data_IF_838034394895
#
_entry.id   IF_838034394895
#
_cell.length_a   1.000
_cell.length_b   1.000
_cell.length_c   1.000
_cell.angle_alpha   90.00
_cell.angle_beta   90.00
_cell.angle_gamma   90.00
#
_symmetry.space_group_name_H-M   'P 1'
#
loop_
_entity.id
_entity.type
_entity.pdbx_description
1 polymer ?
2 non-polymer ?
3 non-polymer ?
4 non-polymer ?
5 water ?
#
# COMPACT_ATOMS: atom_id res chain seq x y z
N UNK A 1 -26.83 3.53 6.59
CA UNK A 1 -25.70 2.81 7.23
C UNK A 1 -24.71 3.84 7.77
N UNK A 2 -24.61 3.94 9.09
CA UNK A 2 -23.73 4.93 9.70
C UNK A 2 -22.26 4.66 9.36
N UNK A 3 -21.89 3.39 9.21
CA UNK A 3 -20.53 3.01 8.84
C UNK A 3 -20.22 3.50 7.43
N UNK A 4 -21.18 3.26 6.53
CA UNK A 4 -20.99 3.67 5.16
C UNK A 4 -20.91 5.20 5.08
N UNK A 5 -21.75 5.88 5.85
CA UNK A 5 -21.66 7.34 5.92
C UNK A 5 -20.27 7.85 6.35
N UNK A 6 -19.65 7.16 7.31
CA UNK A 6 -18.31 7.49 7.78
C UNK A 6 -17.27 7.43 6.66
N UNK A 7 -17.48 6.53 5.70
CA UNK A 7 -16.56 6.41 4.57
C UNK A 7 -16.89 7.47 3.53
N UNK A 8 -18.17 7.65 3.26
CA UNK A 8 -18.61 8.57 2.23
C UNK A 8 -18.15 9.97 2.56
N UNK A 9 -18.25 10.35 3.83
CA UNK A 9 -17.98 11.73 4.20
C UNK A 9 -16.47 12.02 4.19
N UNK A 10 -15.66 10.99 3.97
CA UNK A 10 -14.21 11.15 3.88
C UNK A 10 -13.65 10.91 2.46
N UNK A 11 -14.50 10.97 1.45
CA UNK A 11 -14.03 10.97 0.08
C UNK A 11 -14.04 12.43 -0.39
N UNK A 12 -12.89 12.93 -0.80
CA UNK A 12 -12.76 14.31 -1.24
C UNK A 12 -12.66 14.30 -2.76
N UNK A 13 -13.44 15.14 -3.43
CA UNK A 13 -13.51 15.10 -4.89
C UNK A 13 -12.85 16.36 -5.47
N UNK A 14 -11.89 16.15 -6.35
CA UNK A 14 -11.14 17.25 -6.96
C UNK A 14 -11.44 17.35 -8.45
N UNK A 15 -12.16 18.41 -8.84
CA UNK A 15 -12.43 18.58 -10.28
C UNK A 15 -11.18 18.89 -11.09
N UNK A 16 -11.18 18.43 -12.33
CA UNK A 16 -10.17 18.79 -13.32
C UNK A 16 -8.77 18.32 -12.95
N UNK A 17 -8.69 17.20 -12.26
CA UNK A 17 -7.42 16.52 -11.98
C UNK A 17 -7.53 15.09 -12.44
N UNK A 18 -6.60 14.61 -13.29
CA UNK A 18 -5.41 15.36 -13.73
C UNK A 18 -5.62 16.18 -14.99
N UNK A 19 -6.78 16.05 -15.62
CA UNK A 19 -7.08 16.74 -16.85
C UNK A 19 -8.44 17.38 -16.73
N UNK A 20 -8.71 18.41 -17.55
CA UNK A 20 -10.00 19.05 -17.42
C UNK A 20 -11.17 18.09 -17.66
N UNK A 21 -12.17 18.21 -16.79
CA UNK A 21 -13.41 17.46 -16.93
C UNK A 21 -13.47 16.22 -16.08
N UNK A 22 -12.31 15.68 -15.67
CA UNK A 22 -12.29 14.51 -14.80
C UNK A 22 -12.39 14.93 -13.33
N UNK A 23 -13.07 14.13 -12.54
CA UNK A 23 -13.18 14.41 -11.14
C UNK A 23 -12.44 13.32 -10.39
N UNK A 24 -11.38 13.72 -9.69
CA UNK A 24 -10.53 12.79 -8.96
C UNK A 24 -11.12 12.51 -7.59
N UNK A 25 -11.31 11.23 -7.29
CA UNK A 25 -11.87 10.82 -6.01
C UNK A 25 -10.73 10.42 -5.12
N UNK A 26 -10.49 11.23 -4.10
CA UNK A 26 -9.34 11.08 -3.22
C UNK A 26 -9.72 10.37 -1.92
N UNK A 27 -9.16 9.19 -1.71
CA UNK A 27 -9.47 8.38 -0.55
C UNK A 27 -8.57 8.71 0.64
N UNK A 28 -7.68 9.70 0.50
CA UNK A 28 -6.73 10.00 1.55
C UNK A 28 -7.40 10.32 2.89
N UNK A 29 -8.53 11.04 2.89
CA UNK A 29 -9.13 11.34 4.21
C UNK A 29 -9.65 10.09 4.92
N UNK A 30 -9.98 9.05 4.16
CA UNK A 30 -10.39 7.77 4.74
C UNK A 30 -9.24 7.18 5.53
N UNK A 31 -8.04 7.22 4.96
CA UNK A 31 -6.86 6.68 5.63
C UNK A 31 -6.50 7.49 6.87
N UNK A 32 -6.73 8.79 6.80
CA UNK A 32 -6.31 9.72 7.83
C UNK A 32 -7.18 9.67 9.07
N UNK A 33 -8.42 9.19 8.90
CA UNK A 33 -9.38 9.09 9.98
C UNK A 33 -9.51 7.64 10.34
N UNK A 34 -8.99 7.26 11.51
CA UNK A 34 -8.93 5.84 11.79
C UNK A 34 -10.30 5.18 11.85
N UNK A 35 -11.31 5.92 12.26
CA UNK A 35 -12.68 5.38 12.34
C UNK A 35 -13.22 5.10 10.95
N UNK A 36 -12.90 5.98 9.98
CA UNK A 36 -13.33 5.82 8.61
C UNK A 36 -12.68 4.61 7.94
N UNK A 37 -11.38 4.49 8.12
CA UNK A 37 -10.64 3.36 7.55
C UNK A 37 -11.17 2.07 8.15
N UNK A 38 -11.36 2.05 9.47
CA UNK A 38 -11.88 0.83 10.10
C UNK A 38 -13.27 0.47 9.55
N UNK A 39 -14.10 1.48 9.33
CA UNK A 39 -15.44 1.27 8.75
C UNK A 39 -15.36 0.70 7.33
N UNK A 40 -14.47 1.27 6.51
CA UNK A 40 -14.28 0.75 5.13
C UNK A 40 -13.84 -0.71 5.12
N UNK A 41 -12.84 -1.03 5.94
CA UNK A 41 -12.37 -2.41 5.98
C UNK A 41 -13.46 -3.35 6.48
N UNK A 42 -14.18 -2.93 7.52
CA UNK A 42 -15.23 -3.75 8.11
C UNK A 42 -16.38 -3.99 7.14
N UNK A 43 -16.74 -2.98 6.35
CA UNK A 43 -17.81 -3.12 5.38
C UNK A 43 -17.40 -4.10 4.27
N UNK A 44 -16.16 -3.98 3.82
CA UNK A 44 -15.66 -4.86 2.77
C UNK A 44 -15.59 -6.28 3.29
N UNK A 45 -15.09 -6.45 4.50
CA UNK A 45 -14.91 -7.80 5.07
C UNK A 45 -16.25 -8.47 5.29
N UNK A 46 -17.23 -7.68 5.74
CA UNK A 46 -18.57 -8.20 6.01
C UNK A 46 -19.22 -8.67 4.71
N UNK A 47 -19.16 -7.83 3.67
CA UNK A 47 -19.61 -8.22 2.34
C UNK A 47 -18.96 -9.53 1.87
N UNK A 48 -17.65 -9.65 2.00
CA UNK A 48 -16.93 -10.81 1.46
C UNK A 48 -17.21 -12.10 2.22
N UNK A 49 -17.29 -12.01 3.54
CA UNK A 49 -17.65 -13.16 4.35
C UNK A 49 -19.09 -13.61 4.05
N UNK A 50 -20.01 -12.64 3.89
CA UNK A 50 -21.41 -12.98 3.64
C UNK A 50 -21.57 -13.56 2.24
N UNK A 51 -20.74 -13.12 1.31
CA UNK A 51 -20.88 -13.54 -0.08
C UNK A 51 -20.17 -14.85 -0.38
N UNK A 52 -18.98 -15.00 0.17
CA UNK A 52 -18.12 -16.14 -0.18
C UNK A 52 -17.94 -17.18 0.90
N UNK A 53 -18.39 -16.89 2.12
CA UNK A 53 -18.22 -17.82 3.24
C UNK A 53 -16.75 -18.19 3.41
N UNK A 54 -16.43 -19.49 3.39
CA UNK A 54 -15.04 -19.93 3.54
C UNK A 54 -14.27 -20.14 2.24
N UNK A 55 -14.82 -19.69 1.11
CA UNK A 55 -14.20 -19.97 -0.20
C UNK A 55 -12.92 -19.18 -0.46
N UNK A 56 -12.78 -18.00 0.16
CA UNK A 56 -11.63 -17.17 -0.16
C UNK A 56 -10.34 -17.73 0.45
N UNK A 57 -9.29 -17.82 -0.36
CA UNK A 57 -7.99 -18.26 0.11
C UNK A 57 -7.05 -17.08 0.37
N UNK A 58 -7.09 -16.10 -0.51
CA UNK A 58 -6.18 -14.92 -0.45
C UNK A 58 -6.88 -13.69 -0.98
N UNK A 59 -6.44 -12.55 -0.46
CA UNK A 59 -6.74 -11.24 -1.06
C UNK A 59 -5.56 -10.89 -1.98
N UNK A 60 -5.84 -10.29 -3.14
CA UNK A 60 -4.82 -9.73 -4.02
C UNK A 60 -4.97 -8.23 -4.04
N UNK A 61 -3.93 -7.52 -3.65
CA UNK A 61 -3.95 -6.07 -3.65
C UNK A 61 -3.25 -5.54 -4.88
N UNK A 62 -3.85 -4.52 -5.50
CA UNK A 62 -3.27 -3.91 -6.68
C UNK A 62 -2.42 -2.67 -6.40
N UNK A 63 -1.21 -2.67 -6.94
CA UNK A 63 -0.26 -1.56 -6.87
C UNK A 63 -0.95 -0.34 -7.52
N UNK A 64 -1.00 0.84 -6.89
CA UNK A 64 -0.40 1.11 -5.59
C UNK A 64 -1.45 1.36 -4.51
N UNK A 65 -2.57 1.98 -4.86
CA UNK A 65 -3.53 2.35 -3.83
C UNK A 65 -4.26 1.15 -3.24
N UNK A 66 -4.31 0.05 -3.99
CA UNK A 66 -4.89 -1.17 -3.44
C UNK A 66 -4.05 -1.75 -2.32
N UNK A 67 -2.76 -1.40 -2.30
CA UNK A 67 -1.86 -1.83 -1.24
C UNK A 67 -2.34 -1.25 0.10
N UNK A 68 -3.05 -0.13 0.06
CA UNK A 68 -3.48 0.56 1.28
C UNK A 68 -4.59 -0.20 1.99
N UNK A 69 -5.31 -1.03 1.24
CA UNK A 69 -6.52 -1.70 1.75
C UNK A 69 -6.37 -3.20 1.80
N UNK A 70 -5.59 -3.76 0.88
CA UNK A 70 -5.43 -5.20 0.80
C UNK A 70 -5.00 -5.89 2.08
N UNK A 71 -3.88 -5.46 2.63
CA UNK A 71 -3.39 -6.18 3.82
C UNK A 71 -4.35 -6.08 5.00
N UNK A 72 -4.94 -4.90 5.22
CA UNK A 72 -5.86 -4.76 6.32
C UNK A 72 -7.11 -5.62 6.14
N UNK A 73 -7.58 -5.70 4.91
CA UNK A 73 -8.76 -6.50 4.58
C UNK A 73 -8.42 -7.98 4.79
N UNK A 74 -7.27 -8.39 4.28
CA UNK A 74 -6.84 -9.77 4.47
C UNK A 74 -6.74 -10.11 5.97
N UNK A 75 -6.07 -9.26 6.75
CA UNK A 75 -5.94 -9.51 8.20
C UNK A 75 -7.32 -9.64 8.84
N UNK A 76 -8.27 -8.82 8.41
CA UNK A 76 -9.60 -8.86 9.01
C UNK A 76 -10.28 -10.20 8.73
N UNK A 77 -9.97 -10.81 7.59
CA UNK A 77 -10.54 -12.10 7.18
C UNK A 77 -9.70 -13.31 7.61
N UNK A 78 -8.56 -13.04 8.23
CA UNK A 78 -7.66 -14.09 8.67
C UNK A 78 -6.84 -14.69 7.53
N UNK A 79 -6.69 -13.94 6.44
CA UNK A 79 -6.04 -14.40 5.21
C UNK A 79 -4.76 -13.64 4.89
N UNK A 80 -3.91 -14.26 4.09
CA UNK A 80 -2.80 -13.56 3.50
C UNK A 80 -3.19 -12.67 2.34
N UNK A 81 -2.26 -11.81 1.95
CA UNK A 81 -2.45 -10.91 0.82
C UNK A 81 -1.32 -11.13 -0.20
N UNK A 82 -1.68 -11.35 -1.46
CA UNK A 82 -0.69 -11.41 -2.52
C UNK A 82 -0.69 -10.10 -3.30
N UNK A 83 0.38 -9.84 -4.03
CA UNK A 83 0.57 -8.53 -4.67
C UNK A 83 0.58 -8.63 -6.18
N UNK A 84 -0.10 -7.68 -6.82
CA UNK A 84 -0.04 -7.51 -8.26
C UNK A 84 0.55 -6.12 -8.50
N UNK A 85 1.68 -6.07 -9.22
CA UNK A 85 2.47 -4.85 -9.27
C UNK A 85 2.63 -4.31 -10.69
N UNK A 86 2.88 -3.01 -10.80
CA UNK A 86 3.39 -2.48 -12.06
C UNK A 86 4.61 -3.29 -12.50
N UNK A 87 4.70 -3.60 -13.79
CA UNK A 87 5.74 -4.47 -14.30
C UNK A 87 7.15 -3.92 -13.98
N UNK A 88 8.04 -4.84 -13.63
CA UNK A 88 9.44 -4.50 -13.39
C UNK A 88 9.79 -4.36 -11.92
N UNK A 89 8.78 -4.44 -11.06
CA UNK A 89 9.01 -4.23 -9.63
C UNK A 89 9.28 -5.52 -8.85
N UNK A 90 8.81 -6.65 -9.39
CA UNK A 90 8.89 -7.92 -8.66
C UNK A 90 10.00 -8.83 -9.16
N UNK A 91 10.75 -9.44 -8.22
CA UNK A 91 11.84 -10.35 -8.58
C UNK A 91 11.33 -11.76 -8.84
N UNK A 92 12.14 -12.57 -9.51
CA UNK A 92 11.81 -13.98 -9.72
C UNK A 92 10.95 -14.12 -10.94
N UNK A 93 10.50 -15.35 -11.23
CA UNK A 93 9.68 -15.62 -12.42
C UNK A 93 8.32 -14.95 -12.31
N UNK A 94 7.92 -14.28 -13.38
CA UNK A 94 6.65 -13.55 -13.38
C UNK A 94 5.87 -13.78 -14.66
N UNK A 95 4.61 -13.35 -14.60
CA UNK A 95 3.77 -13.20 -15.76
C UNK A 95 3.40 -11.72 -15.81
N UNK A 96 3.22 -11.19 -17.00
CA UNK A 96 2.75 -9.81 -17.15
C UNK A 96 1.63 -9.67 -18.19
N UNK A 97 0.89 -8.57 -18.08
CA UNK A 97 -0.22 -8.34 -18.97
C UNK A 97 -0.30 -6.85 -19.24
N UNK A 98 -0.48 -6.51 -20.50
CA UNK A 98 -0.66 -5.12 -20.88
C UNK A 98 -2.12 -4.75 -20.76
N UNK A 99 -2.36 -3.46 -20.65
CA UNK A 99 -3.71 -2.96 -20.62
C UNK A 99 -3.59 -1.48 -20.98
N UNK A 100 -4.70 -0.87 -21.37
CA UNK A 100 -4.72 0.53 -21.76
C UNK A 100 -4.84 1.39 -20.50
N UNK A 101 -4.02 2.43 -20.41
CA UNK A 101 -4.09 3.36 -19.31
C UNK A 101 -3.94 4.77 -19.86
N UNK A 102 -4.93 5.61 -19.58
CA UNK A 102 -4.95 6.97 -20.11
C UNK A 102 -4.69 6.94 -21.62
N UNK A 103 -3.58 7.52 -22.07
CA UNK A 103 -3.33 7.65 -23.52
C UNK A 103 -2.40 6.57 -24.10
N UNK A 104 -1.92 5.66 -23.26
CA UNK A 104 -0.97 4.67 -23.73
C UNK A 104 -1.22 3.30 -23.15
N UNK A 105 -0.17 2.51 -23.04
CA UNK A 105 -0.25 1.18 -22.45
C UNK A 105 0.52 1.17 -21.15
N UNK A 106 0.14 0.27 -20.24
CA UNK A 106 0.91 0.00 -19.04
C UNK A 106 0.87 -1.51 -18.85
N UNK A 107 1.67 -2.03 -17.92
CA UNK A 107 1.68 -3.47 -17.69
C UNK A 107 1.68 -3.79 -16.20
N UNK A 108 0.91 -4.81 -15.84
CA UNK A 108 0.91 -5.35 -14.49
C UNK A 108 1.61 -6.70 -14.53
N UNK A 109 2.04 -7.17 -13.36
CA UNK A 109 2.86 -8.37 -13.26
C UNK A 109 2.63 -9.05 -11.92
N UNK A 110 2.76 -10.37 -11.91
CA UNK A 110 2.58 -11.15 -10.71
C UNK A 110 3.67 -12.21 -10.69
N UNK A 111 4.13 -12.57 -9.50
CA UNK A 111 5.09 -13.66 -9.37
C UNK A 111 4.41 -14.98 -9.67
N UNK A 112 5.08 -15.87 -10.39
CA UNK A 112 4.46 -17.15 -10.74
C UNK A 112 4.10 -17.99 -9.52
N UNK A 113 4.84 -17.84 -8.41
CA UNK A 113 4.50 -18.60 -7.20
C UNK A 113 3.54 -17.89 -6.24
N UNK A 114 2.95 -16.77 -6.67
CA UNK A 114 2.02 -16.05 -5.78
C UNK A 114 0.83 -16.92 -5.38
N UNK A 115 0.36 -17.75 -6.31
CA UNK A 115 -0.79 -18.64 -6.07
C UNK A 115 -0.57 -19.95 -6.79
N UNK A 116 -1.18 -21.01 -6.24
CA UNK A 116 -1.24 -22.33 -6.87
C UNK A 116 -2.53 -22.53 -7.62
N UNK A 117 -2.50 -23.43 -8.60
CA UNK A 117 -3.72 -23.73 -9.33
C UNK A 117 -4.81 -24.16 -8.38
N UNK A 118 -5.99 -23.59 -8.56
CA UNK A 118 -7.15 -23.93 -7.77
C UNK A 118 -7.41 -23.00 -6.62
N UNK A 119 -6.46 -22.13 -6.28
CA UNK A 119 -6.65 -21.23 -5.17
C UNK A 119 -7.58 -20.10 -5.59
N UNK A 120 -8.35 -19.60 -4.63
CA UNK A 120 -9.44 -18.66 -4.86
C UNK A 120 -9.11 -17.33 -4.23
N UNK A 121 -9.36 -16.27 -4.98
CA UNK A 121 -8.84 -14.97 -4.64
C UNK A 121 -9.89 -13.89 -4.85
N UNK A 122 -9.82 -12.85 -4.03
CA UNK A 122 -10.58 -11.61 -4.24
C UNK A 122 -9.58 -10.48 -4.44
N UNK A 123 -9.78 -9.74 -5.51
CA UNK A 123 -8.92 -8.61 -5.86
C UNK A 123 -9.49 -7.33 -5.27
N UNK A 124 -8.63 -6.50 -4.68
CA UNK A 124 -9.05 -5.22 -4.13
C UNK A 124 -8.23 -4.07 -4.70
N UNK A 125 -8.94 -3.00 -5.04
CA UNK A 125 -8.28 -1.75 -5.40
C UNK A 125 -9.11 -0.64 -4.77
N UNK A 126 -8.60 0.59 -4.78
CA UNK A 126 -9.36 1.66 -4.17
C UNK A 126 -10.56 2.07 -5.01
N UNK A 127 -10.38 2.09 -6.33
CA UNK A 127 -11.41 2.61 -7.21
C UNK A 127 -11.42 1.86 -8.52
N UNK A 128 -12.63 1.61 -9.01
CA UNK A 128 -12.88 1.02 -10.32
C UNK A 128 -13.36 2.11 -11.27
N UNK A 129 -12.63 2.31 -12.36
CA UNK A 129 -13.03 3.30 -13.39
C UNK A 129 -13.36 2.55 -14.68
N UNK A 130 -12.50 2.57 -15.70
CA UNK A 130 -12.77 1.77 -16.90
C UNK A 130 -12.75 0.28 -16.62
N UNK A 131 -12.04 -0.14 -15.59
CA UNK A 131 -11.91 -1.56 -15.33
C UNK A 131 -10.68 -2.18 -15.96
N UNK A 132 -9.91 -1.40 -16.72
CA UNK A 132 -8.73 -1.96 -17.40
C UNK A 132 -7.73 -2.59 -16.41
N UNK A 133 -7.49 -1.90 -15.30
CA UNK A 133 -6.55 -2.35 -14.28
C UNK A 133 -7.02 -3.66 -13.64
N UNK A 134 -8.25 -3.67 -13.16
CA UNK A 134 -8.80 -4.87 -12.55
C UNK A 134 -8.89 -6.03 -13.54
N UNK A 135 -9.18 -5.71 -14.79
CA UNK A 135 -9.30 -6.74 -15.82
C UNK A 135 -7.95 -7.39 -16.09
N UNK A 136 -6.89 -6.61 -16.16
CA UNK A 136 -5.54 -7.15 -16.31
C UNK A 136 -5.15 -8.04 -15.11
N UNK A 137 -5.51 -7.60 -13.90
CA UNK A 137 -5.28 -8.39 -12.70
C UNK A 137 -5.99 -9.75 -12.79
N UNK A 138 -7.25 -9.73 -13.19
CA UNK A 138 -7.99 -11.00 -13.38
C UNK A 138 -7.32 -11.93 -14.39
N UNK A 139 -6.83 -11.36 -15.50
CA UNK A 139 -6.12 -12.12 -16.53
C UNK A 139 -4.89 -12.81 -15.98
N UNK A 140 -4.07 -12.07 -15.24
CA UNK A 140 -2.88 -12.62 -14.60
C UNK A 140 -3.20 -13.76 -13.65
N UNK A 141 -4.19 -13.55 -12.79
CA UNK A 141 -4.58 -14.57 -11.82
C UNK A 141 -5.12 -15.81 -12.51
N UNK A 142 -5.89 -15.62 -13.58
CA UNK A 142 -6.42 -16.71 -14.38
C UNK A 142 -5.30 -17.53 -14.97
N UNK A 143 -4.21 -16.87 -15.37
CA UNK A 143 -3.09 -17.56 -15.97
C UNK A 143 -2.30 -18.40 -14.95
N UNK A 144 -2.41 -18.10 -13.66
CA UNK A 144 -1.86 -19.00 -12.61
C UNK A 144 -2.85 -20.10 -12.27
N UNK A 145 -3.96 -20.14 -13.01
CA UNK A 145 -5.01 -21.11 -12.77
C UNK A 145 -5.67 -20.88 -11.43
N UNK A 146 -5.63 -19.62 -10.97
CA UNK A 146 -6.37 -19.22 -9.77
C UNK A 146 -7.77 -18.85 -10.21
N UNK A 147 -8.71 -18.89 -9.27
CA UNK A 147 -10.08 -18.51 -9.54
C UNK A 147 -10.32 -17.17 -8.88
N UNK A 148 -10.74 -16.18 -9.66
CA UNK A 148 -11.11 -14.90 -9.09
C UNK A 148 -12.59 -14.91 -8.71
N UNK A 149 -12.87 -14.90 -7.42
CA UNK A 149 -14.23 -14.94 -6.90
C UNK A 149 -14.95 -13.63 -7.07
N UNK A 150 -14.22 -12.53 -6.96
CA UNK A 150 -14.82 -11.21 -6.95
C UNK A 150 -13.71 -10.18 -7.00
N UNK A 151 -14.02 -9.02 -7.56
CA UNK A 151 -13.20 -7.82 -7.42
C UNK A 151 -13.97 -6.79 -6.59
N UNK A 152 -13.28 -6.07 -5.69
CA UNK A 152 -13.94 -5.08 -4.86
C UNK A 152 -13.15 -3.78 -4.83
N UNK A 153 -13.86 -2.70 -4.54
CA UNK A 153 -13.25 -1.38 -4.42
C UNK A 153 -14.04 -0.50 -3.44
N UNK A 154 -13.44 0.59 -2.97
CA UNK A 154 -14.19 1.56 -2.19
C UNK A 154 -15.14 2.35 -3.09
N UNK A 155 -14.64 2.75 -4.26
CA UNK A 155 -15.38 3.64 -5.16
C UNK A 155 -15.49 3.05 -6.55
N UNK A 156 -16.64 3.27 -7.17
CA UNK A 156 -16.90 2.84 -8.55
C UNK A 156 -17.45 4.04 -9.32
N UNK A 157 -16.95 4.25 -10.54
CA UNK A 157 -17.43 5.33 -11.41
C UNK A 157 -18.32 4.70 -12.47
N UNK A 158 -19.62 4.72 -12.23
CA UNK A 158 -20.53 3.87 -12.98
C UNK A 158 -20.63 4.23 -14.47
N UNK A 159 -20.40 5.50 -14.82
CA UNK A 159 -20.57 5.88 -16.21
C UNK A 159 -19.50 5.25 -17.11
N UNK A 160 -18.43 4.75 -16.51
CA UNK A 160 -17.31 4.15 -17.27
C UNK A 160 -17.49 2.65 -17.50
N UNK A 161 -18.54 2.06 -16.92
CA UNK A 161 -18.93 0.71 -17.22
C UNK A 161 -17.85 -0.33 -16.92
N UNK A 162 -17.11 -0.12 -15.83
CA UNK A 162 -16.12 -1.10 -15.38
C UNK A 162 -16.70 -2.47 -15.01
N UNK A 163 -17.87 -2.44 -14.37
CA UNK A 163 -18.53 -3.67 -13.94
C UNK A 163 -18.71 -4.59 -15.15
N UNK A 164 -19.25 -4.00 -16.22
CA UNK A 164 -19.51 -4.70 -17.48
C UNK A 164 -18.24 -5.30 -18.08
N UNK A 165 -17.15 -4.54 -18.00
CA UNK A 165 -15.85 -5.04 -18.47
C UNK A 165 -15.40 -6.29 -17.71
N UNK A 166 -15.59 -6.29 -16.40
CA UNK A 166 -15.15 -7.42 -15.58
C UNK A 166 -16.01 -8.64 -15.73
N UNK A 167 -17.29 -8.44 -16.08
CA UNK A 167 -18.23 -9.57 -16.23
C UNK A 167 -17.60 -10.64 -17.11
N UNK A 168 -17.72 -11.92 -16.74
CA UNK A 168 -18.61 -12.37 -15.68
C UNK A 168 -18.01 -12.43 -14.27
N UNK A 169 -16.81 -11.88 -14.05
CA UNK A 169 -16.26 -11.81 -12.68
C UNK A 169 -17.09 -10.82 -11.87
N UNK A 170 -17.68 -11.26 -10.77
CA UNK A 170 -18.52 -10.36 -9.96
C UNK A 170 -17.72 -9.17 -9.42
N UNK A 171 -18.42 -8.10 -9.10
CA UNK A 171 -17.79 -6.87 -8.61
C UNK A 171 -18.69 -6.19 -7.57
N UNK A 172 -18.06 -5.55 -6.58
CA UNK A 172 -18.74 -4.86 -5.50
C UNK A 172 -17.96 -3.62 -5.09
N UNK A 173 -18.68 -2.52 -4.89
CA UNK A 173 -18.08 -1.27 -4.47
C UNK A 173 -18.88 -0.71 -3.29
N UNK A 174 -18.20 -0.02 -2.38
CA UNK A 174 -18.87 0.62 -1.26
C UNK A 174 -19.70 1.82 -1.70
N UNK A 175 -19.11 2.62 -2.58
CA UNK A 175 -19.67 3.89 -3.02
C UNK A 175 -19.67 4.01 -4.55
N UNK A 176 -20.70 4.67 -5.08
CA UNK A 176 -20.82 4.88 -6.53
C UNK A 176 -20.99 6.35 -6.86
N UNK A 177 -20.26 6.80 -7.88
CA UNK A 177 -20.47 8.13 -8.46
C UNK A 177 -20.62 7.95 -9.97
N UNK A 178 -21.30 8.86 -10.63
CA UNK A 178 -21.37 8.79 -12.08
C UNK A 178 -19.93 8.80 -12.61
N UNK B 1 13.55 -14.36 19.67
CA UNK B 1 12.15 -13.85 19.58
C UNK B 1 11.44 -14.57 18.43
N UNK B 2 10.43 -15.36 18.77
CA UNK B 2 9.75 -16.19 17.80
C UNK B 2 8.93 -15.34 16.81
N UNK B 3 8.38 -14.21 17.27
CA UNK B 3 7.68 -13.28 16.38
C UNK B 3 8.61 -12.69 15.34
N UNK B 4 9.79 -12.28 15.79
CA UNK B 4 10.77 -11.75 14.88
C UNK B 4 11.20 -12.84 13.91
N UNK B 5 11.28 -14.09 14.39
CA UNK B 5 11.63 -15.19 13.51
C UNK B 5 10.59 -15.41 12.42
N UNK B 6 9.31 -15.20 12.75
CA UNK B 6 8.25 -15.36 11.76
C UNK B 6 8.40 -14.37 10.59
N UNK B 7 8.95 -13.20 10.88
CA UNK B 7 9.17 -12.19 9.84
C UNK B 7 10.44 -12.53 9.06
N UNK B 8 11.51 -12.85 9.77
CA UNK B 8 12.80 -13.08 9.10
C UNK B 8 12.72 -14.28 8.13
N UNK B 9 12.01 -15.33 8.50
CA UNK B 9 11.94 -16.48 7.63
C UNK B 9 11.04 -16.22 6.41
N UNK B 10 10.35 -15.09 6.37
CA UNK B 10 9.52 -14.72 5.22
C UNK B 10 10.10 -13.58 4.38
N UNK B 11 11.38 -13.24 4.55
CA UNK B 11 12.07 -12.33 3.63
C UNK B 11 12.85 -13.20 2.67
N UNK B 12 12.71 -13.00 1.38
CA UNK B 12 13.55 -13.78 0.45
C UNK B 12 14.42 -12.84 -0.36
N UNK B 13 15.63 -13.31 -0.65
CA UNK B 13 16.63 -12.45 -1.24
C UNK B 13 16.89 -12.88 -2.66
N UNK B 14 17.02 -11.91 -3.55
CA UNK B 14 17.30 -12.16 -4.96
C UNK B 14 18.55 -11.40 -5.42
N UNK B 15 19.66 -12.12 -5.57
CA UNK B 15 20.90 -11.47 -6.07
C UNK B 15 20.73 -10.91 -7.48
N UNK B 16 21.33 -9.75 -7.72
CA UNK B 16 21.36 -9.13 -9.05
C UNK B 16 19.97 -8.86 -9.63
N UNK B 17 19.06 -8.47 -8.75
CA UNK B 17 17.78 -7.88 -9.16
C UNK B 17 17.61 -6.55 -8.47
N UNK B 18 17.20 -5.50 -9.19
CA UNK B 18 16.82 -5.59 -10.61
C UNK B 18 17.98 -5.38 -11.59
N UNK B 19 19.17 -5.09 -11.06
CA UNK B 19 20.34 -4.88 -11.87
C UNK B 19 21.53 -5.56 -11.17
N UNK B 20 22.62 -5.86 -11.91
CA UNK B 20 23.73 -6.57 -11.28
C UNK B 20 24.35 -5.77 -10.14
N UNK B 21 24.58 -6.42 -9.02
CA UNK B 21 25.12 -5.74 -7.85
C UNK B 21 24.13 -5.59 -6.72
N UNK B 22 22.84 -5.46 -7.03
CA UNK B 22 21.84 -5.25 -5.98
C UNK B 22 21.31 -6.60 -5.50
N UNK B 23 21.19 -6.80 -4.19
CA UNK B 23 20.52 -7.99 -3.64
C UNK B 23 19.14 -7.56 -3.17
N UNK B 24 18.11 -7.96 -3.90
CA UNK B 24 16.77 -7.48 -3.63
C UNK B 24 16.21 -8.26 -2.45
N UNK B 25 15.66 -7.53 -1.47
CA UNK B 25 14.98 -8.16 -0.35
C UNK B 25 13.48 -8.06 -0.55
N UNK B 26 12.82 -9.21 -0.73
CA UNK B 26 11.41 -9.26 -1.10
C UNK B 26 10.56 -9.55 0.14
N UNK B 27 9.71 -8.60 0.50
CA UNK B 27 8.84 -8.78 1.67
C UNK B 27 7.52 -9.45 1.30
N UNK B 28 7.35 -9.81 0.03
CA UNK B 28 6.09 -10.42 -0.40
C UNK B 28 5.64 -11.62 0.46
N UNK B 29 6.58 -12.49 0.90
CA UNK B 29 6.08 -13.61 1.71
C UNK B 29 5.53 -13.21 3.10
N UNK B 30 5.98 -12.08 3.63
CA UNK B 30 5.46 -11.56 4.90
C UNK B 30 3.97 -11.23 4.75
N UNK B 31 3.62 -10.65 3.61
CA UNK B 31 2.24 -10.22 3.36
C UNK B 31 1.36 -11.44 3.13
N UNK B 32 1.92 -12.49 2.54
CA UNK B 32 1.12 -13.67 2.15
C UNK B 32 0.84 -14.58 3.34
N UNK B 33 1.67 -14.50 4.37
CA UNK B 33 1.48 -15.32 5.56
C UNK B 33 0.89 -14.45 6.68
N UNK B 34 -0.40 -14.64 6.99
CA UNK B 34 -1.04 -13.64 7.88
C UNK B 34 -0.39 -13.57 9.26
N UNK B 35 0.18 -14.67 9.72
CA UNK B 35 0.86 -14.69 11.02
C UNK B 35 2.14 -13.82 11.00
N UNK B 36 2.83 -13.84 9.86
CA UNK B 36 4.05 -13.10 9.64
C UNK B 36 3.73 -11.59 9.58
N UNK B 37 2.67 -11.25 8.87
CA UNK B 37 2.29 -9.86 8.70
C UNK B 37 1.85 -9.29 10.04
N UNK B 38 1.04 -10.03 10.78
CA UNK B 38 0.62 -9.61 12.12
C UNK B 38 1.80 -9.42 13.06
N UNK B 39 2.79 -10.31 12.94
CA UNK B 39 4.00 -10.24 13.75
C UNK B 39 4.78 -8.96 13.46
N UNK B 40 4.92 -8.65 12.18
CA UNK B 40 5.68 -7.47 11.78
C UNK B 40 5.04 -6.20 12.31
N UNK B 41 3.73 -6.08 12.09
CA UNK B 41 2.97 -4.93 12.57
C UNK B 41 3.05 -4.81 14.11
N UNK B 42 2.93 -5.94 14.81
CA UNK B 42 2.97 -5.94 16.25
C UNK B 42 4.32 -5.54 16.81
N UNK B 43 5.40 -6.01 16.19
CA UNK B 43 6.72 -5.64 16.64
C UNK B 43 6.99 -4.15 16.46
N UNK B 44 6.54 -3.61 15.33
CA UNK B 44 6.68 -2.19 15.05
C UNK B 44 5.85 -1.38 16.02
N UNK B 45 4.62 -1.82 16.28
CA UNK B 45 3.72 -1.06 17.13
C UNK B 45 4.21 -1.07 18.59
N UNK B 46 4.72 -2.21 19.04
CA UNK B 46 5.26 -2.32 20.39
C UNK B 46 6.47 -1.40 20.55
N UNK B 47 7.36 -1.39 19.55
CA UNK B 47 8.52 -0.49 19.62
C UNK B 47 8.08 0.96 19.71
N UNK B 48 7.10 1.32 18.90
CA UNK B 48 6.69 2.72 18.82
C UNK B 48 5.99 3.19 20.09
N UNK B 49 5.13 2.34 20.67
CA UNK B 49 4.46 2.70 21.93
C UNK B 49 5.45 2.78 23.09
N UNK B 50 6.43 1.88 23.07
CA UNK B 50 7.44 1.84 24.11
C UNK B 50 8.39 3.04 24.05
N UNK B 51 8.56 3.59 22.86
CA UNK B 51 9.49 4.68 22.64
C UNK B 51 8.83 6.06 22.73
N UNK B 52 7.58 6.16 22.29
CA UNK B 52 6.89 7.45 22.19
C UNK B 52 5.68 7.64 23.09
N UNK B 53 5.28 6.59 23.81
CA UNK B 53 4.05 6.66 24.58
C UNK B 53 2.89 7.16 23.72
N UNK B 54 2.20 8.19 24.16
CA UNK B 54 1.03 8.68 23.41
C UNK B 54 1.31 9.85 22.48
N UNK B 55 2.57 10.09 22.15
CA UNK B 55 2.96 11.33 21.45
C UNK B 55 2.80 11.32 19.92
N UNK B 56 2.58 10.15 19.33
CA UNK B 56 2.43 10.05 17.88
C UNK B 56 1.02 10.46 17.42
N UNK B 57 0.96 11.39 16.47
CA UNK B 57 -0.33 11.85 15.94
C UNK B 57 -0.71 11.04 14.71
N UNK B 58 0.25 10.77 13.83
CA UNK B 58 -0.01 10.06 12.59
C UNK B 58 1.14 9.18 12.18
N UNK B 59 0.80 8.11 11.46
CA UNK B 59 1.76 7.37 10.67
C UNK B 59 1.81 7.95 9.25
N UNK B 60 3.01 8.03 8.65
CA UNK B 60 3.12 8.39 7.24
C UNK B 60 3.71 7.19 6.50
N UNK B 61 2.96 6.69 5.52
CA UNK B 61 3.38 5.56 4.71
C UNK B 61 3.91 6.02 3.37
N UNK B 62 5.00 5.39 2.93
CA UNK B 62 5.69 5.78 1.71
C UNK B 62 5.33 4.89 0.53
N UNK B 63 5.02 5.54 -0.58
CA UNK B 63 4.63 4.90 -1.84
C UNK B 63 5.84 4.15 -2.35
N UNK B 64 5.73 2.85 -2.70
CA UNK B 64 4.46 2.12 -2.69
C UNK B 64 4.44 1.01 -1.64
N UNK B 65 5.59 0.42 -1.32
CA UNK B 65 5.59 -0.73 -0.43
C UNK B 65 5.32 -0.33 1.03
N UNK B 66 5.59 0.94 1.37
CA UNK B 66 5.23 1.44 2.67
C UNK B 66 3.72 1.49 2.89
N UNK B 67 2.96 1.61 1.80
CA UNK B 67 1.50 1.58 1.83
C UNK B 67 1.01 0.25 2.39
N UNK B 68 1.83 -0.79 2.22
CA UNK B 68 1.48 -2.14 2.68
C UNK B 68 1.49 -2.24 4.20
N UNK B 69 2.28 -1.39 4.86
CA UNK B 69 2.42 -1.45 6.31
C UNK B 69 1.78 -0.28 7.05
N UNK B 70 1.82 0.90 6.46
CA UNK B 70 1.31 2.12 7.07
C UNK B 70 -0.08 2.04 7.69
N UNK B 71 -1.10 1.68 6.89
CA UNK B 71 -2.46 1.69 7.45
C UNK B 71 -2.64 0.67 8.54
N UNK B 72 -2.07 -0.52 8.37
CA UNK B 72 -2.18 -1.49 9.44
C UNK B 72 -1.48 -1.07 10.73
N UNK B 73 -0.31 -0.46 10.60
CA UNK B 73 0.42 0.04 11.77
C UNK B 73 -0.36 1.15 12.47
N UNK B 74 -0.88 2.09 11.68
CA UNK B 74 -1.71 3.16 12.20
C UNK B 74 -2.92 2.60 12.95
N UNK B 75 -3.64 1.68 12.33
CA UNK B 75 -4.79 1.08 12.99
C UNK B 75 -4.41 0.42 14.31
N UNK B 76 -3.31 -0.32 14.34
CA UNK B 76 -2.87 -0.99 15.57
C UNK B 76 -2.61 0.03 16.69
N UNK B 77 -2.22 1.23 16.30
CA UNK B 77 -1.88 2.29 17.23
C UNK B 77 -3.08 3.23 17.53
N UNK B 78 -4.21 2.98 16.88
CA UNK B 78 -5.36 3.86 17.01
C UNK B 78 -5.22 5.18 16.27
N UNK B 79 -4.33 5.23 15.29
CA UNK B 79 -4.02 6.47 14.57
C UNK B 79 -4.43 6.47 13.09
N UNK B 80 -4.51 7.66 12.52
CA UNK B 80 -4.63 7.80 11.07
C UNK B 80 -3.29 7.62 10.33
N UNK B 81 -3.39 7.39 9.03
CA UNK B 81 -2.21 7.27 8.15
C UNK B 81 -2.26 8.32 7.05
N UNK B 82 -1.19 9.10 6.92
CA UNK B 82 -1.08 10.03 5.81
C UNK B 82 -0.15 9.47 4.74
N UNK B 83 -0.28 9.98 3.53
CA UNK B 83 0.42 9.39 2.42
C UNK B 83 1.49 10.31 1.88
N UNK B 84 2.62 9.72 1.55
CA UNK B 84 3.65 10.43 0.80
C UNK B 84 3.84 9.64 -0.51
N UNK B 85 3.70 10.31 -1.64
CA UNK B 85 3.57 9.60 -2.90
C UNK B 85 4.67 9.93 -3.87
N UNK B 86 4.84 9.08 -4.87
CA UNK B 86 5.67 9.45 -6.00
C UNK B 86 5.02 10.66 -6.68
N UNK B 87 5.82 11.62 -7.13
CA UNK B 87 5.25 12.83 -7.74
C UNK B 87 4.28 12.58 -8.90
N UNK B 88 3.21 13.35 -8.90
CA UNK B 88 2.26 13.34 -10.01
C UNK B 88 1.00 12.55 -9.71
N UNK B 89 0.92 11.97 -8.51
CA UNK B 89 -0.19 11.09 -8.17
C UNK B 89 -1.27 11.77 -7.32
N UNK B 90 -0.92 12.85 -6.64
CA UNK B 90 -1.83 13.47 -5.68
C UNK B 90 -2.50 14.72 -6.24
N UNK B 91 -3.82 14.88 -5.96
CA UNK B 91 -4.56 16.05 -6.33
C UNK B 91 -4.37 17.16 -5.31
N UNK B 92 -4.74 18.37 -5.72
CA UNK B 92 -4.61 19.53 -4.84
C UNK B 92 -3.18 20.03 -4.72
N UNK B 93 -2.98 21.13 -3.99
CA UNK B 93 -1.65 21.72 -3.87
C UNK B 93 -0.69 20.77 -3.20
N UNK B 94 0.51 20.66 -3.75
CA UNK B 94 1.51 19.76 -3.21
C UNK B 94 2.86 20.44 -3.06
N UNK B 95 3.70 19.80 -2.27
CA UNK B 95 5.12 20.06 -2.21
C UNK B 95 5.81 18.80 -2.66
N UNK B 96 7.00 18.94 -3.25
CA UNK B 96 7.76 17.77 -3.66
C UNK B 96 9.26 17.89 -3.32
N UNK B 97 9.95 16.75 -3.31
CA UNK B 97 11.36 16.71 -2.95
C UNK B 97 12.04 15.58 -3.69
N UNK B 98 13.20 15.87 -4.26
CA UNK B 98 13.94 14.88 -5.04
C UNK B 98 14.81 14.00 -4.17
N UNK B 99 15.83 13.41 -4.79
CA UNK B 99 16.70 12.48 -4.09
C UNK B 99 17.08 11.39 -5.07
N UNK B 100 18.32 11.40 -5.53
CA UNK B 100 18.73 10.46 -6.55
C UNK B 100 18.29 9.04 -6.19
N UNK B 101 17.76 8.36 -7.20
CA UNK B 101 17.45 6.95 -7.15
C UNK B 101 18.09 6.41 -8.43
N UNK B 102 18.77 5.27 -8.33
CA UNK B 102 19.46 4.69 -9.49
C UNK B 102 20.58 5.64 -9.95
N UNK B 103 20.66 5.81 -11.27
CA UNK B 103 21.66 6.68 -11.89
C UNK B 103 21.11 8.10 -12.14
N UNK B 104 19.87 8.35 -11.72
CA UNK B 104 19.23 9.63 -11.96
C UNK B 104 18.45 10.15 -10.76
N UNK B 105 17.35 10.86 -11.02
CA UNK B 105 16.60 11.52 -9.96
C UNK B 105 15.09 11.22 -10.02
N UNK B 106 14.44 11.36 -8.88
CA UNK B 106 13.03 11.01 -8.71
C UNK B 106 12.50 11.88 -7.56
N UNK B 107 11.17 11.99 -7.44
CA UNK B 107 10.60 12.94 -6.49
C UNK B 107 9.42 12.35 -5.72
N UNK B 108 9.35 12.64 -4.42
CA UNK B 108 8.21 12.31 -3.57
C UNK B 108 7.40 13.58 -3.41
N UNK B 109 6.15 13.42 -2.98
CA UNK B 109 5.19 14.53 -2.95
C UNK B 109 4.22 14.34 -1.79
N UNK B 110 3.78 15.44 -1.20
CA UNK B 110 2.80 15.39 -0.15
C UNK B 110 1.84 16.55 -0.36
N UNK B 111 0.58 16.37 0.03
CA UNK B 111 -0.40 17.47 -0.06
C UNK B 111 -0.05 18.54 0.96
N UNK B 112 -0.17 19.80 0.56
CA UNK B 112 0.15 20.89 1.47
C UNK B 112 -0.69 20.84 2.74
N UNK B 113 -1.88 20.23 2.66
CA UNK B 113 -2.75 20.19 3.85
C UNK B 113 -2.75 18.83 4.58
N UNK B 114 -1.76 18.00 4.31
CA UNK B 114 -1.71 16.68 4.90
C UNK B 114 -1.56 16.71 6.43
N UNK B 115 -0.85 17.72 6.95
CA UNK B 115 -0.61 17.83 8.41
C UNK B 115 -0.60 19.30 8.79
N UNK B 116 -0.88 19.59 10.07
CA UNK B 116 -0.83 20.93 10.63
C UNK B 116 0.48 21.12 11.35
N UNK B 117 0.94 22.37 11.49
CA UNK B 117 2.17 22.61 12.20
C UNK B 117 2.15 22.00 13.59
N UNK B 118 3.23 21.31 13.95
CA UNK B 118 3.38 20.77 15.28
C UNK B 118 2.94 19.33 15.42
N UNK B 119 2.22 18.81 14.44
CA UNK B 119 1.77 17.42 14.52
C UNK B 119 2.96 16.49 14.41
N UNK B 120 2.89 15.38 15.14
CA UNK B 120 4.02 14.48 15.32
C UNK B 120 3.78 13.22 14.54
N UNK B 121 4.77 12.82 13.75
CA UNK B 121 4.58 11.78 12.78
C UNK B 121 5.69 10.73 12.85
N UNK B 122 5.33 9.48 12.57
CA UNK B 122 6.31 8.41 12.39
C UNK B 122 6.17 7.92 10.94
N UNK B 123 7.29 7.84 10.25
CA UNK B 123 7.33 7.43 8.84
C UNK B 123 7.66 5.94 8.76
N UNK B 124 6.95 5.21 7.90
CA UNK B 124 7.23 3.77 7.69
C UNK B 124 7.42 3.45 6.21
N UNK B 125 8.44 2.63 5.93
CA UNK B 125 8.64 2.05 4.61
C UNK B 125 9.04 0.60 4.82
N UNK B 126 9.07 -0.18 3.74
CA UNK B 126 9.46 -1.56 3.93
C UNK B 126 10.94 -1.75 4.26
N UNK B 127 11.78 -0.95 3.62
CA UNK B 127 13.22 -1.17 3.66
C UNK B 127 13.98 0.16 3.55
N UNK B 128 14.98 0.31 4.41
CA UNK B 128 15.88 1.46 4.37
C UNK B 128 17.20 1.02 3.73
N UNK B 129 17.59 1.70 2.66
CA UNK B 129 18.86 1.44 1.98
C UNK B 129 19.77 2.66 2.14
N UNK B 130 19.92 3.49 1.12
CA UNK B 130 20.75 4.70 1.25
C UNK B 130 20.08 5.72 2.19
N UNK B 131 18.77 5.63 2.34
CA UNK B 131 18.04 6.60 3.16
C UNK B 131 17.49 7.77 2.36
N UNK B 132 17.73 7.77 1.06
CA UNK B 132 17.29 8.86 0.20
C UNK B 132 15.78 9.07 0.24
N UNK B 133 15.03 7.96 0.20
CA UNK B 133 13.58 8.02 0.17
C UNK B 133 13.06 8.55 1.50
N UNK B 134 13.52 7.96 2.59
CA UNK B 134 13.09 8.41 3.88
C UNK B 134 13.51 9.84 4.17
N UNK B 135 14.69 10.21 3.68
CA UNK B 135 15.18 11.55 3.88
C UNK B 135 14.29 12.57 3.16
N UNK B 136 13.87 12.27 1.94
CA UNK B 136 12.94 13.13 1.21
C UNK B 136 11.59 13.24 1.95
N UNK B 137 11.11 12.13 2.50
CA UNK B 137 9.87 12.15 3.28
C UNK B 137 10.00 13.06 4.50
N UNK B 138 11.13 12.98 5.20
CA UNK B 138 11.36 13.85 6.36
C UNK B 138 11.41 15.31 5.93
N UNK B 139 12.08 15.60 4.82
CA UNK B 139 12.16 16.97 4.32
C UNK B 139 10.75 17.53 4.09
N UNK B 140 9.89 16.75 3.43
CA UNK B 140 8.53 17.20 3.15
C UNK B 140 7.71 17.45 4.41
N UNK B 141 7.77 16.51 5.37
CA UNK B 141 7.10 16.69 6.63
C UNK B 141 7.62 17.91 7.40
N UNK B 142 8.93 18.11 7.37
CA UNK B 142 9.57 19.27 7.98
C UNK B 142 9.07 20.57 7.36
N UNK B 143 8.84 20.54 6.04
CA UNK B 143 8.35 21.73 5.35
C UNK B 143 6.87 22.04 5.67
N UNK B 144 6.14 21.07 6.17
CA UNK B 144 4.81 21.29 6.75
C UNK B 144 4.86 21.64 8.24
N UNK B 145 6.07 21.78 8.78
CA UNK B 145 6.32 22.11 10.18
C UNK B 145 5.89 20.97 11.10
N UNK B 146 5.85 19.77 10.54
CA UNK B 146 5.53 18.61 11.37
C UNK B 146 6.82 18.14 12.04
N UNK B 147 6.70 17.42 13.15
CA UNK B 147 7.84 16.88 13.84
C UNK B 147 7.91 15.39 13.55
N UNK B 148 8.97 14.97 12.90
CA UNK B 148 9.16 13.54 12.64
C UNK B 148 9.79 12.90 13.88
N UNK B 149 9.03 12.05 14.57
CA UNK B 149 9.53 11.43 15.80
C UNK B 149 10.49 10.29 15.52
N UNK B 150 10.31 9.62 14.39
CA UNK B 150 11.06 8.41 14.11
C UNK B 150 10.72 7.93 12.70
N UNK B 151 11.67 7.21 12.10
CA UNK B 151 11.42 6.47 10.87
C UNK B 151 11.60 4.99 11.18
N UNK B 152 10.72 4.14 10.66
CA UNK B 152 10.85 2.70 10.88
C UNK B 152 10.72 1.89 9.58
N UNK B 153 11.34 0.72 9.56
CA UNK B 153 11.20 -0.18 8.43
C UNK B 153 11.27 -1.63 8.92
N UNK B 154 10.91 -2.58 8.07
CA UNK B 154 11.18 -3.98 8.38
C UNK B 154 12.65 -4.33 8.20
N UNK B 155 13.29 -3.75 7.17
CA UNK B 155 14.62 -4.18 6.77
C UNK B 155 15.53 -2.97 6.67
N UNK B 156 16.76 -3.12 7.13
CA UNK B 156 17.79 -2.08 7.00
C UNK B 156 19.02 -2.70 6.39
N UNK B 157 19.60 -2.03 5.39
CA UNK B 157 20.83 -2.49 4.75
C UNK B 157 21.98 -1.68 5.32
N UNK B 158 22.66 -2.21 6.32
CA UNK B 158 23.51 -1.35 7.15
C UNK B 158 24.74 -0.79 6.45
N UNK B 159 25.26 -1.49 5.43
CA UNK B 159 26.48 -1.01 4.77
C UNK B 159 26.22 0.30 4.00
N UNK B 160 24.95 0.63 3.78
CA UNK B 160 24.61 1.82 3.00
C UNK B 160 24.41 3.06 3.86
N UNK B 161 24.43 2.90 5.18
CA UNK B 161 24.52 4.02 6.12
C UNK B 161 23.33 4.97 6.09
N UNK B 162 22.16 4.45 5.74
CA UNK B 162 20.93 5.25 5.77
C UNK B 162 20.58 5.80 7.14
N UNK B 163 20.91 5.06 8.19
CA UNK B 163 20.69 5.54 9.55
C UNK B 163 21.42 6.86 9.82
N UNK B 164 22.71 6.90 9.48
CA UNK B 164 23.49 8.13 9.62
C UNK B 164 22.93 9.25 8.75
N UNK B 165 22.42 8.92 7.58
CA UNK B 165 21.82 9.91 6.70
C UNK B 165 20.58 10.56 7.34
N UNK B 166 19.80 9.77 8.06
CA UNK B 166 18.58 10.30 8.70
C UNK B 166 18.84 11.07 10.00
N UNK B 167 19.95 10.76 10.68
CA UNK B 167 20.33 11.47 11.93
C UNK B 167 20.23 12.96 11.71
N UNK B 168 19.63 13.69 12.66
CA UNK B 168 19.32 13.21 14.00
C UNK B 168 17.94 12.56 14.17
N UNK B 169 17.18 12.39 13.09
CA UNK B 169 15.91 11.66 13.22
C UNK B 169 16.19 10.19 13.58
N UNK B 170 15.58 9.70 14.68
CA UNK B 170 15.80 8.32 15.11
C UNK B 170 15.27 7.33 14.08
N UNK B 171 15.91 6.16 14.03
CA UNK B 171 15.53 5.12 13.09
C UNK B 171 15.51 3.76 13.77
N UNK B 172 14.57 2.91 13.37
CA UNK B 172 14.43 1.57 13.93
C UNK B 172 14.05 0.59 12.82
N UNK B 173 14.72 -0.56 12.80
CA UNK B 173 14.39 -1.61 11.84
C UNK B 173 14.23 -2.94 12.57
N UNK B 174 13.36 -3.81 12.06
CA UNK B 174 13.18 -5.14 12.63
C UNK B 174 14.40 -6.00 12.35
N UNK B 175 14.89 -5.94 11.11
CA UNK B 175 15.96 -6.81 10.64
C UNK B 175 17.05 -6.04 9.94
N UNK B 176 18.29 -6.48 10.12
CA UNK B 176 19.42 -5.87 9.46
C UNK B 176 20.20 -6.88 8.58
N UNK B 177 20.57 -6.45 7.38
CA UNK B 177 21.50 -7.20 6.55
C UNK B 177 22.60 -6.23 6.11
N UNK B 178 23.74 -6.77 5.71
CA UNK B 178 24.81 -5.92 5.18
C UNK B 178 24.30 -5.12 3.98
#
# INVERSE_FOLDING_TARGET
>A
DSELQLVEQRIRSFPDFPTPGVVFRDISPVLKDPASFRAAIGLLARHLKATHGGRIDYIAGLDSRGFLFGPSLAQELGLGCVLIRKRGKLPGPTLWASYSLEFGKAELEIQKDALEPGQRVVVVDDLLATGGTMNAACELLGRLQAEVLECVSLVELTSLKGREKLAPVPFFSLLQYE
>B
DSELQLVEQRIRSFPDFPTPGVVFRDISPVLKDPASFRAAIGLLARHLKATHGGRIDYIAGLDSRGFLFGPSLAQELGLGCVLIRKRGKLPGPTLWASYSLEFGKAELEIQKDALEPGQRVVVVDDLLATGGTMNAACELLGRLQAEVLECVSLVELTSLKGREKLAPVPFFSLLQYE
#
